data_IF_685352227038
#
_entry.id   IF_685352227038
#
_cell.length_a   1.000
_cell.length_b   1.000
_cell.length_c   1.000
_cell.angle_alpha   90.00
_cell.angle_beta   90.00
_cell.angle_gamma   90.00
#
_symmetry.space_group_name_H-M   'P 1'
#
loop_
_entity.id
_entity.type
_entity.pdbx_description
1 polymer ?
#
# COMPACT_ATOMS: atom_id res chain seq x y z
N UNK A 1 15.27 -74.93 -59.91
CA UNK A 1 15.08 -73.67 -59.27
C UNK A 1 13.92 -72.96 -59.11
N UNK A 2 13.39 -72.99 -58.02
CA UNK A 2 12.81 -72.15 -56.64
C UNK A 2 11.83 -71.09 -57.20
N UNK A 3 10.75 -70.99 -57.23
CA UNK A 3 9.87 -71.00 -56.55
C UNK A 3 9.65 -69.79 -55.56
N UNK A 4 8.24 -69.12 -55.75
CA UNK A 4 7.51 -68.33 -54.89
C UNK A 4 7.21 -68.05 -53.34
N UNK A 5 6.17 -66.60 -53.43
CA UNK A 5 5.51 -66.74 -51.83
C UNK A 5 6.13 -65.53 -51.15
N UNK A 6 5.23 -64.08 -51.06
CA UNK A 6 4.54 -64.13 -50.02
C UNK A 6 5.25 -63.04 -48.89
N UNK A 7 4.67 -62.36 -47.96
CA UNK A 7 4.59 -61.78 -46.58
C UNK A 7 3.21 -61.53 -46.39
N UNK A 8 2.92 -61.68 -45.22
CA UNK A 8 1.22 -61.35 -45.00
C UNK A 8 1.07 -60.42 -43.55
N UNK A 9 -0.11 -59.95 -43.39
CA UNK A 9 -0.47 -59.88 -41.73
C UNK A 9 -0.11 -58.60 -40.93
N UNK A 10 -0.86 -58.09 -40.81
CA UNK A 10 -1.00 -57.18 -39.50
C UNK A 10 -1.27 -58.12 -38.61
N UNK A 11 -1.02 -57.59 -37.02
CA UNK A 11 -1.90 -57.11 -36.05
C UNK A 11 -1.32 -56.37 -34.54
N UNK A 12 -2.54 -55.54 -34.39
CA UNK A 12 -2.46 -55.42 -33.05
C UNK A 12 -1.71 -53.83 -32.63
N UNK A 13 -2.67 -52.45 -32.20
CA UNK A 13 -2.64 -51.93 -31.29
C UNK A 13 -1.48 -51.52 -30.53
N UNK A 14 -0.81 -50.30 -30.71
CA UNK A 14 -0.40 -49.37 -29.25
C UNK A 14 -1.56 -48.09 -29.28
N UNK A 15 -2.08 -48.03 -28.31
CA UNK A 15 -2.63 -46.36 -28.26
C UNK A 15 -1.64 -45.70 -27.60
N UNK A 16 -1.31 -44.50 -27.80
CA UNK A 16 -1.31 -43.24 -27.19
C UNK A 16 -0.48 -41.98 -28.07
N UNK A 17 -1.47 -41.33 -28.78
CA UNK A 17 -1.11 -39.90 -28.75
C UNK A 17 -2.13 -39.39 -28.61
N UNK A 18 -2.43 -38.89 -26.82
CA UNK A 18 -3.38 -37.99 -26.93
C UNK A 18 -2.86 -36.32 -27.10
N UNK A 19 -3.99 -35.47 -27.97
CA UNK A 19 -3.49 -33.94 -27.86
C UNK A 19 -3.82 -33.48 -26.28
N UNK A 20 -2.84 -33.18 -25.94
CA UNK A 20 -2.70 -32.43 -24.55
C UNK A 20 -2.94 -31.02 -25.19
N UNK A 21 -4.16 -30.55 -24.67
CA UNK A 21 -4.03 -28.76 -24.81
C UNK A 21 -3.55 -28.41 -24.27
N UNK A 22 -2.66 -27.49 -24.67
CA UNK A 22 -1.89 -26.52 -23.60
C UNK A 22 -2.71 -25.34 -22.96
N UNK A 23 -3.36 -26.16 -21.94
CA UNK A 23 -3.54 -25.32 -20.76
C UNK A 23 -2.64 -24.32 -20.39
N UNK A 24 -2.80 -22.82 -20.53
CA UNK A 24 -1.97 -21.55 -19.72
C UNK A 24 -1.77 -22.55 -18.16
N UNK A 25 -0.57 -22.17 -17.75
CA UNK A 25 -0.16 -22.65 -16.24
C UNK A 25 -0.90 -21.30 -15.06
N UNK A 26 -1.71 -22.03 -14.34
CA UNK A 26 -2.43 -21.33 -13.17
C UNK A 26 -1.23 -20.91 -12.17
N UNK A 27 -1.95 -19.89 -11.74
CA UNK A 27 -1.07 -18.41 -11.04
C UNK A 27 -1.23 -19.54 -9.60
N UNK A 28 -0.51 -20.45 -9.29
CA UNK A 28 -0.44 -21.09 -7.94
C UNK A 28 0.81 -20.88 -6.90
N UNK A 29 1.70 -19.64 -7.95
CA UNK A 29 3.03 -19.48 -6.98
C UNK A 29 2.84 -18.84 -6.00
N UNK A 30 1.92 -17.66 -6.00
CA UNK A 30 1.79 -17.00 -5.03
C UNK A 30 0.84 -17.33 -4.11
N UNK A 31 -0.07 -17.96 -3.91
CA UNK A 31 -1.03 -18.47 -2.91
C UNK A 31 -0.02 -19.44 -2.05
N UNK A 32 0.80 -20.69 -2.68
CA UNK A 32 1.77 -21.49 -2.05
C UNK A 32 2.93 -20.80 -1.33
N UNK A 33 3.53 -19.18 -2.25
CA UNK A 33 4.69 -18.86 -1.10
C UNK A 33 4.03 -18.24 -0.16
N UNK A 34 2.46 -17.38 0.12
CA UNK A 34 1.78 -16.83 1.39
C UNK A 34 1.37 -18.22 2.01
N UNK A 35 1.26 -19.10 1.75
CA UNK A 35 0.84 -20.79 2.99
C UNK A 35 2.22 -20.76 3.12
N UNK A 36 3.22 -20.75 2.60
CA UNK A 36 4.77 -21.63 2.80
C UNK A 36 4.71 -20.41 3.98
N UNK A 37 5.02 -19.45 3.43
CA UNK A 37 5.28 -18.20 4.46
C UNK A 37 4.53 -18.04 5.97
N UNK A 38 3.14 -18.17 5.74
CA UNK A 38 1.94 -19.00 6.51
C UNK A 38 2.58 -20.01 7.63
N UNK A 39 3.34 -21.01 6.99
CA UNK A 39 3.65 -22.53 7.69
C UNK A 39 4.67 -22.39 8.38
N UNK A 40 5.99 -21.57 7.97
CA UNK A 40 7.36 -20.82 8.34
C UNK A 40 7.17 -20.13 9.53
N UNK A 41 6.01 -19.26 9.94
CA UNK A 41 5.40 -18.40 10.75
C UNK A 41 4.53 -19.27 11.54
N UNK A 42 4.08 -20.30 11.09
CA UNK A 42 4.01 -21.17 12.42
C UNK A 42 4.63 -21.87 12.98
N UNK A 43 6.09 -22.40 12.15
CA UNK A 43 6.75 -23.23 13.07
C UNK A 43 8.19 -22.51 13.46
N UNK A 44 7.85 -20.88 13.62
CA UNK A 44 8.47 -19.78 14.37
C UNK A 44 7.51 -19.65 15.23
N UNK A 45 6.99 -19.96 16.29
CA UNK A 45 5.81 -19.83 17.07
C UNK A 45 6.51 -18.82 18.18
N UNK A 46 6.61 -17.09 17.84
CA UNK A 46 6.37 -16.18 18.30
C UNK A 46 4.70 -15.50 18.62
N UNK A 47 4.34 -15.98 19.97
CA UNK A 47 3.20 -15.91 20.60
C UNK A 47 2.72 -14.33 20.36
N UNK A 48 1.59 -14.22 19.65
CA UNK A 48 1.18 -12.71 19.26
C UNK A 48 0.37 -12.19 21.25
N UNK A 49 1.22 -11.97 21.68
CA UNK A 49 -0.12 -12.13 23.28
C UNK A 49 -0.84 -11.07 23.30
N UNK A 50 -0.56 -10.15 22.54
CA UNK A 50 -1.75 -8.88 22.24
C UNK A 50 -2.85 -9.00 21.38
N UNK A 51 -2.35 -9.41 20.00
CA UNK A 51 -3.27 -9.87 19.01
C UNK A 51 -3.86 -11.06 18.83
N UNK A 52 -3.66 -12.08 20.20
CA UNK A 52 -4.24 -13.10 20.05
C UNK A 52 -5.77 -13.38 21.06
N UNK A 53 -5.77 -11.59 21.12
CA UNK A 53 -6.86 -11.49 22.21
C UNK A 53 -7.71 -9.98 21.17
N UNK A 54 -7.29 -10.20 19.72
CA UNK A 54 -8.11 -8.91 19.22
C UNK A 54 -9.25 -9.90 17.97
N UNK A 55 -10.22 -9.06 17.56
CA UNK A 55 -11.27 -9.49 16.57
C UNK A 55 -10.56 -9.39 15.23
N UNK A 56 -9.08 -10.11 15.17
CA UNK A 56 -8.34 -10.49 13.94
C UNK A 56 -8.75 -11.81 13.64
N UNK A 57 -8.40 -11.87 12.15
CA UNK A 57 -8.31 -13.45 11.40
C UNK A 57 -7.12 -13.96 12.33
N UNK A 58 -7.07 -15.47 13.00
CA UNK A 58 -5.88 -15.72 13.87
C UNK A 58 -5.52 -16.91 12.77
N UNK A 59 -4.09 -16.96 13.19
CA UNK A 59 -3.08 -18.20 12.31
C UNK A 59 -3.95 -19.50 12.43
N UNK A 60 -4.41 -19.71 13.20
CA UNK A 60 -5.16 -20.65 13.60
C UNK A 60 -6.61 -21.32 12.91
N UNK A 61 -7.14 -20.06 12.13
CA UNK A 61 -7.91 -20.26 11.21
C UNK A 61 -7.88 -19.95 9.93
N UNK A 62 -6.73 -19.92 9.59
CA UNK A 62 -6.40 -19.97 8.55
C UNK A 62 -6.39 -21.26 7.49
N UNK A 63 -6.85 -21.31 6.26
CA UNK A 63 -7.95 -22.51 6.11
C UNK A 63 -8.96 -23.04 6.47
N UNK A 64 -9.74 -22.67 7.94
CA UNK A 64 -10.80 -22.89 8.49
C UNK A 64 -11.94 -22.43 7.39
N UNK A 65 -12.53 -23.10 6.01
CA UNK A 65 -13.42 -22.72 5.54
C UNK A 65 -14.70 -22.62 6.41
N UNK A 66 -15.13 -23.23 7.63
CA UNK A 66 -16.51 -23.27 8.27
C UNK A 66 -16.73 -21.68 8.76
N UNK A 67 -15.96 -21.29 9.00
CA UNK A 67 -15.93 -19.67 9.54
C UNK A 67 -16.61 -18.77 8.65
N UNK A 68 -17.48 -17.48 8.60
CA UNK A 68 -18.17 -16.84 7.64
C UNK A 68 -17.24 -15.75 7.30
N UNK A 69 -17.00 -15.54 6.37
CA UNK A 69 -17.10 -13.88 5.93
C UNK A 69 -18.14 -12.98 6.92
N UNK A 70 -16.94 -11.65 6.80
CA UNK A 70 -17.17 -10.19 7.29
C UNK A 70 -17.00 -10.22 9.17
N UNK A 71 -17.55 -9.16 9.82
CA UNK A 71 -17.49 -8.99 11.22
C UNK A 71 -17.20 -10.29 12.21
N UNK A 72 -15.74 -10.00 12.67
CA UNK A 72 -15.04 -11.04 13.43
C UNK A 72 -16.60 -11.34 14.81
N UNK A 73 -16.58 -10.11 15.84
CA UNK A 73 -17.80 -9.46 17.00
C UNK A 73 -18.90 -8.79 16.55
N UNK A 74 -20.02 -8.57 16.58
CA UNK A 74 -20.67 -8.30 16.28
C UNK A 74 -20.55 -6.58 17.29
N UNK A 75 -21.05 -5.46 16.48
CA UNK A 75 -21.35 -4.24 17.51
C UNK A 75 -21.79 -4.13 18.74
N UNK A 76 -21.09 -3.68 19.66
CA UNK A 76 -21.83 -3.66 21.08
C UNK A 76 -22.47 -2.52 21.02
N UNK A 77 -23.53 -2.87 21.58
CA UNK A 77 -24.48 -0.85 22.03
C UNK A 77 -23.21 0.26 22.72
N UNK A 78 -23.47 1.39 22.38
CA UNK A 78 -22.79 2.55 22.30
C UNK A 78 -22.77 2.86 23.73
N UNK A 79 -23.77 2.23 24.85
CA UNK A 79 -23.64 2.75 26.10
C UNK A 79 -22.47 1.80 26.84
N UNK A 80 -22.57 0.29 26.14
CA UNK A 80 -21.17 -0.26 26.80
C UNK A 80 -19.74 -0.23 26.61
N UNK A 81 -19.50 0.58 25.40
CA UNK A 81 -18.30 1.26 24.62
C UNK A 81 -17.40 1.72 26.50
N UNK A 82 -16.59 1.46 26.14
CA UNK A 82 -15.98 2.50 27.45
C UNK A 82 -15.63 3.86 26.67
N UNK A 83 -16.66 5.37 28.29
CA UNK A 83 -16.43 6.10 27.91
C UNK A 83 -15.47 7.44 28.73
N UNK A 84 -14.82 6.77 29.15
CA UNK A 84 -13.29 7.14 29.77
C UNK A 84 -12.20 6.51 28.83
N UNK A 85 -11.03 7.29 28.55
CA UNK A 85 -9.58 6.64 28.14
C UNK A 85 -9.06 5.72 28.61
N UNK A 86 -8.27 5.02 27.93
CA UNK A 86 -7.66 3.82 28.76
C UNK A 86 -6.38 4.43 29.95
N UNK A 87 -6.37 3.60 30.99
CA UNK A 87 -5.05 4.29 31.53
C UNK A 87 -3.64 3.85 31.09
N UNK A 88 -2.96 4.90 31.41
CA UNK A 88 -1.35 5.35 31.57
C UNK A 88 -0.86 5.30 32.42
N UNK A 89 0.48 4.89 32.33
CA UNK A 89 1.66 5.24 33.59
C UNK A 89 1.66 6.47 33.55
N UNK A 90 1.76 6.80 35.20
CA UNK A 90 1.42 8.08 35.76
C UNK A 90 2.23 9.38 34.94
N UNK A 91 3.57 9.66 34.87
CA UNK A 91 4.05 10.60 33.74
C UNK A 91 3.53 10.98 32.42
N UNK A 92 2.85 9.90 32.05
CA UNK A 92 2.14 10.13 30.90
C UNK A 92 0.76 10.92 31.01
N UNK A 93 0.34 11.36 29.58
CA UNK A 93 -1.15 11.82 29.58
C UNK A 93 -1.25 11.58 27.80
N UNK A 94 -2.79 11.30 27.67
CA UNK A 94 -3.30 11.07 26.65
C UNK A 94 -3.51 12.55 25.56
N UNK A 95 -3.36 12.92 24.60
CA UNK A 95 -3.42 14.36 23.71
C UNK A 95 -4.11 14.18 22.93
N UNK A 96 -5.28 15.11 22.40
CA UNK A 96 -5.65 14.89 21.23
C UNK A 96 -4.79 15.63 19.95
N UNK A 97 -3.76 14.83 19.21
CA UNK A 97 -3.02 16.35 18.07
C UNK A 97 -4.32 16.85 17.45
N UNK A 98 -4.45 18.30 17.46
CA UNK A 98 -5.26 19.00 16.37
C UNK A 98 -4.10 19.13 15.07
N UNK A 99 -4.54 18.78 13.93
CA UNK A 99 -3.51 18.93 12.67
C UNK A 99 -3.96 20.21 11.88
N UNK A 100 -4.60 20.96 12.75
CA UNK A 100 -4.88 22.90 12.31
C UNK A 100 -4.05 23.46 12.75
N UNK A 101 -3.38 22.91 13.79
CA UNK A 101 -2.33 23.74 14.98
C UNK A 101 -0.87 23.49 14.01
N UNK A 102 -0.54 25.10 14.02
CA UNK A 102 0.80 25.03 13.51
C UNK A 102 1.67 23.76 14.08
N UNK A 103 1.57 24.48 15.78
CA UNK A 103 2.64 23.98 16.63
C UNK A 103 2.55 21.99 16.75
N UNK A 104 1.14 22.04 16.46
CA UNK A 104 0.95 20.01 16.65
C UNK A 104 1.20 19.78 15.85
N UNK A 105 1.03 19.93 14.53
CA UNK A 105 1.80 19.83 13.17
C UNK A 105 3.44 19.41 13.05
N UNK A 106 4.48 20.44 13.62
CA UNK A 106 5.16 20.68 13.59
C UNK A 106 5.77 19.12 14.66
N UNK A 107 4.99 19.06 15.77
CA UNK A 107 5.71 17.98 17.06
C UNK A 107 5.32 16.33 16.20
N UNK A 108 3.58 16.61 15.73
CA UNK A 108 3.92 15.37 14.65
C UNK A 108 4.79 14.87 14.13
N UNK A 109 5.40 16.16 12.87
CA UNK A 109 6.07 15.80 11.61
C UNK A 109 7.79 15.45 12.84
N UNK A 110 8.10 16.29 13.77
CA UNK A 110 9.22 16.18 14.30
C UNK A 110 9.24 14.66 15.03
N UNK A 111 8.20 14.39 15.42
CA UNK A 111 8.36 12.55 15.85
C UNK A 111 8.47 11.69 15.01
N UNK A 112 7.62 12.32 13.87
CA UNK A 112 7.61 11.10 12.79
C UNK A 112 8.88 10.87 12.06
N UNK A 113 9.53 11.96 12.04
CA UNK A 113 11.22 12.55 11.37
C UNK A 113 12.16 11.57 12.27
N UNK A 114 11.69 11.64 13.19
CA UNK A 114 13.05 11.30 14.01
C UNK A 114 13.16 9.62 14.46
N UNK A 115 11.42 9.32 14.61
CA UNK A 115 11.73 8.08 15.26
C UNK A 115 10.27 6.83 14.03
N UNK A 116 10.02 7.35 13.20
CA UNK A 116 9.34 6.57 12.29
C UNK A 116 10.15 5.33 11.54
N UNK A 117 9.57 4.85 10.69
CA UNK A 117 9.89 3.79 9.85
C UNK A 117 11.70 3.89 8.77
N UNK A 118 12.36 3.07 9.10
CA UNK A 118 13.48 3.14 9.21
C UNK A 118 13.73 1.66 8.00
N UNK A 119 14.75 1.92 7.31
CA UNK A 119 15.28 0.72 6.12
C UNK A 119 15.99 -0.17 7.21
N UNK A 120 15.95 -1.56 6.91
CA UNK A 120 16.97 -2.69 7.54
C UNK A 120 17.92 -2.33 8.08
N UNK A 121 19.09 -1.30 6.86
CA UNK A 121 20.02 -0.97 7.35
C UNK A 121 20.74 0.64 7.73
N UNK A 122 19.75 1.10 8.38
CA UNK A 122 19.32 2.43 8.39
C UNK A 122 19.92 3.40 7.99
N UNK A 123 19.57 3.29 6.21
CA UNK A 123 20.48 4.51 5.79
C UNK A 123 19.41 5.46 5.16
N UNK A 124 18.09 5.15 5.19
CA UNK A 124 17.16 6.13 5.22
C UNK A 124 15.82 5.61 5.98
N UNK A 125 15.23 7.14 6.64
CA UNK A 125 13.94 7.20 6.93
C UNK A 125 12.63 8.08 6.70
N UNK A 126 11.37 7.60 6.38
CA UNK A 126 10.88 8.48 6.19
C UNK A 126 10.28 9.72 6.44
N UNK A 127 10.25 11.02 5.50
CA UNK A 127 10.19 12.08 5.85
C UNK A 127 9.14 13.12 5.54
N UNK A 128 8.05 12.34 5.64
CA UNK A 128 6.73 12.89 5.66
C UNK A 128 6.43 14.65 5.85
N UNK A 129 5.87 15.01 4.78
CA UNK A 129 6.09 16.56 5.13
C UNK A 129 5.45 16.86 5.65
N UNK A 130 5.04 18.21 6.63
CA UNK A 130 4.06 18.67 7.35
C UNK A 130 2.39 19.01 6.06
N UNK A 131 2.29 19.31 5.07
CA UNK A 131 1.66 19.22 3.99
C UNK A 131 1.34 18.01 3.32
N UNK A 132 1.92 17.00 3.80
CA UNK A 132 1.74 15.31 3.57
C UNK A 132 0.67 15.07 4.43
N UNK A 133 1.29 15.05 5.80
CA UNK A 133 0.32 14.76 6.98
C UNK A 133 -0.94 15.93 6.99
N UNK A 134 -0.74 16.88 6.27
CA UNK A 134 -2.25 17.44 6.58
C UNK A 134 -3.32 17.08 5.52
N UNK A 135 -2.55 16.67 4.37
CA UNK A 135 -3.60 16.14 3.23
C UNK A 135 -3.89 14.84 3.71
N UNK A 136 -2.93 13.89 4.27
CA UNK A 136 -3.32 12.59 4.88
C UNK A 136 -4.23 12.27 5.81
N UNK A 137 -4.04 13.24 6.78
CA UNK A 137 -5.03 13.59 8.30
C UNK A 137 -6.02 14.16 8.04
N UNK A 138 -6.73 14.66 7.18
CA UNK A 138 -7.88 15.33 7.24
C UNK A 138 -8.16 15.24 6.10
N UNK A 139 -8.93 14.03 5.55
CA UNK A 139 -10.04 13.88 4.53
C UNK A 139 -11.35 14.48 4.66
N UNK A 140 -12.05 14.85 3.69
CA UNK A 140 -13.67 15.31 4.30
C UNK A 140 -14.34 14.16 5.16
N UNK A 141 -14.48 14.80 6.56
CA UNK A 141 -15.62 13.91 7.68
C UNK A 141 -14.54 13.44 8.62
N UNK A 142 -13.12 14.01 8.73
CA UNK A 142 -12.55 13.10 9.36
C UNK A 142 -12.45 13.41 10.96
N UNK A 143 -12.29 12.78 12.10
CA UNK A 143 -12.17 12.67 13.36
C UNK A 143 -11.31 13.38 14.15
N UNK A 144 -11.12 14.69 14.51
CA UNK A 144 -10.32 15.24 15.26
C UNK A 144 -9.87 14.26 16.25
N UNK A 145 -10.73 13.43 16.89
CA UNK A 145 -10.45 12.37 17.98
C UNK A 145 -9.58 11.70 17.67
N UNK A 146 -9.66 10.92 16.45
CA UNK A 146 -8.82 10.14 16.63
C UNK A 146 -7.31 10.50 15.82
N UNK A 147 -6.65 11.50 16.06
CA UNK A 147 -5.35 11.51 16.27
C UNK A 147 -4.89 11.47 17.77
N UNK A 148 -4.41 10.45 17.83
CA UNK A 148 -3.87 10.05 19.59
C UNK A 148 -2.96 10.42 19.71
N UNK A 149 -2.28 11.51 20.49
CA UNK A 149 -0.82 11.65 21.15
C UNK A 149 -0.53 11.11 22.46
N UNK A 150 0.84 11.04 22.50
CA UNK A 150 0.76 10.73 24.17
C UNK A 150 1.93 11.97 24.52
N UNK A 151 1.60 12.55 25.75
CA UNK A 151 2.77 13.09 26.20
C UNK A 151 3.59 13.11 27.53
N UNK A 152 4.47 13.45 28.18
CA UNK A 152 5.33 13.00 28.92
C UNK A 152 4.75 14.64 29.96
N UNK A 153 3.96 14.04 31.07
CA UNK A 153 3.52 15.46 31.95
C UNK A 153 4.27 16.47 32.16
N UNK A 154 6.38 16.38 32.73
CA UNK A 154 6.78 16.90 32.76
C UNK A 154 7.53 17.88 32.12
N UNK A 155 7.34 17.21 31.01
CA UNK A 155 8.29 17.74 29.70
C UNK A 155 6.91 18.39 28.55
N UNK A 156 5.98 18.08 28.73
CA UNK A 156 5.14 17.97 27.12
C UNK A 156 5.47 18.06 26.20
N UNK A 157 6.03 16.97 25.89
CA UNK A 157 6.98 16.71 24.90
C UNK A 157 5.87 15.25 24.46
N UNK A 158 5.82 15.35 23.07
CA UNK A 158 4.91 14.37 22.42
C UNK A 158 6.01 13.46 22.37
N UNK A 159 5.76 12.09 22.68
CA UNK A 159 6.46 10.72 22.78
C UNK A 159 5.96 9.38 22.52
N UNK A 160 4.65 9.73 21.57
CA UNK A 160 3.67 8.56 20.84
C UNK A 160 2.94 8.91 19.86
N UNK A 161 2.56 8.41 18.68
CA UNK A 161 1.13 9.19 18.28
C UNK A 161 0.47 7.92 17.16
N UNK A 162 -0.67 7.92 17.20
CA UNK A 162 -1.31 7.24 16.27
C UNK A 162 -2.69 7.98 15.67
N UNK A 163 -2.96 7.18 14.36
CA UNK A 163 -3.86 8.17 13.55
C UNK A 163 -4.98 7.14 13.31
N UNK A 164 -6.16 7.79 12.62
CA UNK A 164 -7.32 7.14 11.97
C UNK A 164 -8.24 8.02 11.52
N UNK A 165 -8.20 7.46 10.11
CA UNK A 165 -9.00 8.64 9.16
C UNK A 165 -10.37 7.84 8.90
N UNK A 166 -11.25 7.93 8.41
CA UNK A 166 -12.74 7.38 8.03
C UNK A 166 -12.93 6.68 6.63
N UNK A 167 -12.25 6.00 5.81
CA UNK A 167 -13.17 5.38 4.61
C UNK A 167 -14.17 4.23 4.22
N UNK A 168 -14.64 4.68 3.46
CA UNK A 168 -15.48 3.47 2.85
C UNK A 168 -14.83 2.12 1.87
N UNK A 169 -14.64 1.06 2.85
CA UNK A 169 -13.98 0.00 1.88
C UNK A 169 -15.15 -1.23 1.73
N UNK A 170 -15.19 -1.13 0.27
CA UNK A 170 -15.53 -2.16 -0.37
C UNK A 170 -15.22 -3.33 -0.38
N UNK A 171 -15.65 -4.75 0.22
CA UNK A 171 -15.21 -5.48 0.61
C UNK A 171 -16.11 -6.67 -0.32
N UNK A 172 -16.09 -7.42 -1.44
CA UNK A 172 -17.25 -7.74 -2.63
C UNK A 172 -18.01 -7.25 -2.86
N UNK A 173 -19.24 -7.24 -2.20
CA UNK A 173 -20.17 -7.02 -2.70
C UNK A 173 -20.74 -5.47 -1.34
N UNK A 174 -20.57 -5.95 -0.15
CA UNK A 174 -20.29 -5.02 0.87
C UNK A 174 -19.47 -3.77 0.92
N UNK A 175 -20.21 -2.46 0.99
CA UNK A 175 -19.69 -1.07 0.96
C UNK A 175 -19.67 -0.76 2.87
N UNK A 176 -18.45 -1.15 3.51
CA UNK A 176 -18.06 -0.86 4.88
C UNK A 176 -17.56 0.31 5.77
N UNK A 177 -18.02 1.05 6.61
CA UNK A 177 -17.62 2.18 7.12
C UNK A 177 -16.55 1.48 8.25
N UNK A 178 -15.39 2.03 7.49
CA UNK A 178 -14.08 1.47 8.38
C UNK A 178 -12.95 2.69 8.86
N UNK A 179 -11.99 2.75 10.14
CA UNK A 179 -11.20 3.50 10.23
C UNK A 179 -9.54 2.84 9.48
N UNK A 180 -9.25 3.68 8.65
CA UNK A 180 -7.85 3.41 8.00
C UNK A 180 -6.88 3.84 9.58
N UNK A 181 -6.21 3.14 9.99
CA UNK A 181 -5.31 3.81 10.89
C UNK A 181 -3.64 3.41 10.28
N UNK A 182 -3.47 4.44 10.58
CA UNK A 182 -1.63 5.02 10.10
C UNK A 182 -1.13 5.99 11.39
N UNK A 183 0.34 5.77 11.01
CA UNK A 183 1.52 6.34 11.77
C UNK A 183 1.49 6.15 13.04
N UNK A 184 1.34 4.99 13.37
CA UNK A 184 1.53 4.47 14.52
C UNK A 184 3.18 4.52 15.06
N UNK A 185 3.13 5.60 15.78
CA UNK A 185 4.92 5.60 15.95
C UNK A 185 5.17 5.71 17.24
N UNK A 186 5.84 4.82 18.34
CA UNK A 186 6.49 4.96 19.25
C UNK A 186 8.23 5.77 19.67
N UNK A 187 8.40 6.78 20.26
CA UNK A 187 9.49 7.60 20.64
C UNK A 187 10.44 6.39 20.86
N UNK A 188 11.79 6.19 20.20
CA UNK A 188 12.43 4.68 20.20
C UNK A 188 13.06 4.53 21.75
N UNK A 189 12.97 5.50 22.36
CA UNK A 189 13.55 5.28 23.76
C UNK A 189 12.56 4.79 24.53
N UNK A 190 11.14 4.74 24.32
CA UNK A 190 9.95 3.98 24.71
C UNK A 190 9.60 2.68 23.85
N UNK A 191 10.57 2.45 23.18
CA UNK A 191 9.87 0.89 22.18
C UNK A 191 10.22 -0.26 23.37
N UNK A 192 9.49 -1.33 23.13
CA UNK A 192 9.45 -2.58 23.89
C UNK A 192 8.89 -2.43 25.54
N UNK A 193 8.48 -1.31 25.39
CA UNK A 193 7.76 -0.90 26.51
C UNK A 193 6.14 -1.06 26.92
N UNK A 194 5.81 -1.46 26.04
CA UNK A 194 4.02 -2.23 25.40
C UNK A 194 3.28 -1.00 25.22
N UNK A 195 3.67 0.43 24.87
CA UNK A 195 2.86 2.03 24.66
C UNK A 195 1.77 1.76 23.33
N UNK A 196 2.35 0.93 22.04
CA UNK A 196 1.69 0.34 21.06
C UNK A 196 0.58 -0.60 21.35
N UNK A 197 0.45 -1.24 22.27
CA UNK A 197 -0.84 -2.06 22.16
C UNK A 197 -1.91 -1.43 23.18
N UNK A 198 -1.86 -0.39 24.20
CA UNK A 198 -2.58 0.78 24.88
C UNK A 198 -3.08 1.55 23.84
N UNK A 199 -2.19 2.20 22.77
CA UNK A 199 -2.75 3.37 21.94
C UNK A 199 -3.54 2.64 21.18
N UNK A 200 -3.48 1.14 20.39
CA UNK A 200 -4.37 0.45 19.50
C UNK A 200 -5.74 0.75 20.50
N UNK A 201 -5.58 0.18 21.87
CA UNK A 201 -6.93 0.20 22.50
C UNK A 201 -7.46 1.43 22.80
N UNK A 202 -6.54 2.14 22.85
CA UNK A 202 -7.62 3.68 22.61
C UNK A 202 -7.82 4.09 21.27
N UNK A 203 -7.28 3.78 20.24
CA UNK A 203 -7.86 4.07 18.75
C UNK A 203 -9.16 3.32 18.57
N UNK A 204 -9.13 2.01 19.09
CA UNK A 204 -10.41 1.33 19.07
C UNK A 204 -11.65 1.59 19.64
N UNK A 205 -11.38 2.03 20.58
CA UNK A 205 -12.28 2.65 21.70
C UNK A 205 -12.70 4.31 21.19
N UNK A 206 -11.61 5.24 20.42
CA UNK A 206 -12.91 6.20 20.01
C UNK A 206 -13.06 5.96 18.46
N UNK A 207 -12.50 5.09 17.74
CA UNK A 207 -13.50 4.73 16.41
C UNK A 207 -14.92 4.41 16.86
N UNK A 208 -14.86 3.16 18.38
CA UNK A 208 -16.24 2.44 18.59
C UNK A 208 -17.12 3.61 19.16
N UNK A 209 -16.52 4.78 19.56
CA UNK A 209 -17.58 5.78 19.71
C UNK A 209 -18.19 6.61 18.71
N UNK A 210 -17.77 6.51 18.11
CA UNK A 210 -18.30 6.61 16.65
C UNK A 210 -19.35 6.18 15.61
N UNK A 211 -19.62 5.07 16.35
CA UNK A 211 -20.23 3.52 15.95
C UNK A 211 -19.74 2.49 14.54
N UNK A 212 -18.13 3.01 14.68
CA UNK A 212 -17.09 2.17 13.78
C UNK A 212 -16.92 1.14 14.21
N UNK A 213 -16.50 0.01 13.72
CA UNK A 213 -16.06 -0.90 14.23
C UNK A 213 -15.28 -1.84 13.31
N UNK A 214 -14.58 -1.52 12.24
CA UNK A 214 -13.80 -1.99 11.59
C UNK A 214 -12.90 -1.15 11.19
N UNK A 215 -11.44 -1.64 10.92
CA UNK A 215 -10.20 -0.75 10.61
C UNK A 215 -9.39 -1.31 9.40
N UNK A 216 -9.38 -0.92 8.66
CA UNK A 216 -8.05 -1.04 7.78
C UNK A 216 -6.79 -0.80 8.28
N UNK A 217 -6.07 -1.40 7.78
CA UNK A 217 -3.62 -1.16 8.30
C UNK A 217 -3.04 -1.98 7.58
N UNK A 218 -2.15 -1.14 7.31
CA UNK A 218 -0.87 -2.03 7.00
C UNK A 218 0.49 -2.10 7.83
N UNK A 219 1.39 -3.21 7.62
CA UNK A 219 2.86 -3.04 8.56
C UNK A 219 3.76 -3.60 7.54
N UNK A 220 4.89 -3.33 8.08
CA UNK A 220 6.29 -3.83 7.24
C UNK A 220 6.18 -5.40 7.39
N UNK A 221 5.75 -5.59 8.83
CA UNK A 221 5.95 -6.62 9.63
C UNK A 221 4.37 -7.95 9.88
N UNK A 222 5.14 -8.93 9.96
CA UNK A 222 4.00 -9.98 9.79
C UNK A 222 3.52 -9.99 10.98
N UNK A 223 2.13 -9.84 11.07
CA UNK A 223 1.01 -10.20 12.64
C UNK A 223 -0.06 -10.95 11.91
N UNK A 224 -1.13 -11.87 13.05
CA UNK A 224 -1.83 -12.23 12.57
C UNK A 224 -3.39 -11.42 12.28
N UNK A 225 -3.62 -12.05 11.15
CA UNK A 225 -3.26 -12.50 10.03
C UNK A 225 -3.25 -11.62 8.85
N UNK A 226 -2.52 -11.49 7.67
CA UNK A 226 -2.78 -10.53 6.74
C UNK A 226 -3.68 -10.89 5.68
N UNK A 227 -4.86 -10.36 4.91
CA UNK A 227 -5.55 -10.11 3.93
C UNK A 227 -4.62 -10.92 2.48
N UNK A 228 -3.34 -10.18 2.08
CA UNK A 228 -2.86 -10.04 1.53
C UNK A 228 -1.66 -9.96 1.80
N UNK A 229 -0.44 -10.01 0.65
CA UNK A 229 1.01 -9.39 0.73
C UNK A 229 1.36 -8.98 -0.51
N UNK A 230 1.94 -7.69 -0.36
CA UNK A 230 2.31 -6.78 -1.31
C UNK A 230 4.34 -6.73 -1.52
N UNK A 231 4.32 -6.75 -2.37
CA UNK A 231 5.95 -6.27 -3.00
C UNK A 231 6.66 -4.80 -2.92
N UNK A 232 7.21 -4.46 -2.53
CA UNK A 232 7.44 -2.84 -3.22
C UNK A 232 8.13 -3.30 -4.52
N UNK A 233 8.14 -2.55 -5.05
CA UNK A 233 9.04 -2.22 -6.87
C UNK A 233 9.52 -1.01 -6.95
N UNK A 234 11.26 -0.97 -7.08
CA UNK A 234 11.53 0.12 -7.54
C UNK A 234 12.22 1.05 -8.69
N UNK A 235 11.55 2.03 -9.45
CA UNK A 235 12.22 2.45 -10.47
C UNK A 235 13.50 3.13 -10.59
N UNK A 236 14.50 3.69 -11.02
CA UNK A 236 15.15 4.01 -10.49
C UNK A 236 15.07 5.81 -11.63
N UNK A 237 15.04 6.64 -11.17
CA UNK A 237 14.79 7.97 -12.69
C UNK A 237 16.31 8.73 -12.10
N UNK A 238 16.92 8.42 -11.01
CA UNK A 238 18.21 9.38 -10.95
C UNK A 238 19.52 8.12 -10.11
N UNK A 239 20.04 7.44 -11.24
CA UNK A 239 20.55 6.04 -10.80
C UNK A 239 21.99 6.77 -10.67
N UNK A 240 22.37 7.92 -10.35
CA UNK A 240 23.84 8.28 -10.19
C UNK A 240 23.20 8.16 -8.47
N UNK A 241 22.12 9.17 -8.38
CA UNK A 241 22.34 9.77 -6.56
C UNK A 241 21.66 8.63 -6.45
N UNK A 242 20.60 7.49 -6.76
CA UNK A 242 20.70 6.33 -5.85
C UNK A 242 21.96 5.26 -5.95
N UNK A 243 22.54 5.28 -6.62
CA UNK A 243 24.12 4.43 -5.83
C UNK A 243 25.12 5.21 -5.57
N UNK A 244 25.48 6.54 -5.69
CA UNK A 244 25.75 7.19 -4.54
C UNK A 244 25.43 7.44 -2.75
N UNK A 245 24.34 7.04 -2.95
CA UNK A 245 23.31 7.20 -1.53
C UNK A 245 23.38 6.14 -0.89
N UNK A 246 23.68 5.17 -1.95
CA UNK A 246 23.56 3.28 -1.75
C UNK A 246 22.22 2.76 -1.68
N UNK A 247 21.25 3.52 -2.40
CA UNK A 247 19.98 2.91 -2.51
C UNK A 247 19.46 1.76 -3.18
N UNK A 248 20.54 2.01 -4.62
CA UNK A 248 21.01 0.95 -5.41
C UNK A 248 22.48 0.15 -5.34
N UNK A 249 22.35 -0.57 -6.13
CA UNK A 249 24.05 -1.05 -6.35
C UNK A 249 24.21 -1.29 -7.69
N UNK A 250 25.43 -0.95 -8.38
CA UNK A 250 25.59 -1.02 -9.49
C UNK A 250 25.99 -2.53 -9.82
N UNK A 251 25.17 -3.04 -10.63
CA UNK A 251 24.98 -4.70 -10.56
C UNK A 251 26.28 -5.03 -11.98
N UNK A 252 26.70 -6.83 -11.29
CA UNK A 252 27.65 -7.31 -11.78
C UNK A 252 28.20 -6.70 -13.92
N UNK A 253 29.29 -6.28 -13.91
CA UNK A 253 29.58 -5.77 -15.19
C UNK A 253 28.95 -4.46 -15.69
N UNK A 254 28.33 -3.83 -14.87
CA UNK A 254 27.50 -2.50 -15.54
C UNK A 254 28.31 -1.59 -14.92
N UNK A 255 28.26 -0.51 -15.36
CA UNK A 255 29.14 0.97 -15.37
C UNK A 255 27.70 1.61 -15.22
N UNK A 256 28.38 2.55 -14.42
CA UNK A 256 27.50 4.40 -14.67
C UNK A 256 26.96 4.56 -15.49
N UNK A 257 27.40 5.15 -16.67
CA UNK A 257 26.93 5.18 -18.14
C UNK A 257 25.78 4.31 -18.46
N UNK A 258 26.49 3.08 -18.80
CA UNK A 258 25.58 1.85 -19.20
C UNK A 258 24.35 2.20 -18.63
N UNK A 259 24.23 2.08 -16.87
CA UNK A 259 23.40 2.27 -15.89
C UNK A 259 22.33 3.28 -16.41
N UNK A 260 23.06 4.41 -16.57
CA UNK A 260 21.64 5.69 -16.90
C UNK A 260 21.05 5.76 -18.31
N UNK A 261 22.08 5.17 -19.29
CA UNK A 261 21.48 4.57 -20.40
C UNK A 261 20.45 3.42 -20.39
N UNK A 262 20.60 2.92 -19.45
CA UNK A 262 18.91 1.55 -18.92
C UNK A 262 18.17 2.43 -18.91
N UNK A 263 18.09 3.15 -17.60
CA UNK A 263 17.19 3.80 -17.16
C UNK A 263 16.74 5.28 -17.90
N UNK A 264 17.29 5.56 -18.85
CA UNK A 264 17.05 7.06 -19.23
C UNK A 264 15.89 6.39 -19.90
N UNK A 265 14.70 8.01 -19.84
CA UNK A 265 13.32 8.23 -20.36
C UNK A 265 13.28 9.00 -21.31
N UNK A 266 12.43 9.11 -22.06
CA UNK A 266 12.06 10.43 -23.15
C UNK A 266 11.92 11.49 -22.17
N UNK A 267 11.87 12.92 -23.15
CA UNK A 267 12.07 14.26 -22.45
C UNK A 267 10.42 14.34 -22.62
N UNK A 268 9.67 14.02 -22.86
CA UNK A 268 8.07 14.43 -23.08
C UNK A 268 7.22 13.04 -22.75
N UNK A 269 6.31 12.95 -22.24
CA UNK A 269 4.84 11.98 -22.74
C UNK A 269 4.64 11.75 -23.97
N UNK A 270 4.25 10.43 -24.44
CA UNK A 270 3.73 10.39 -25.94
C UNK A 270 2.04 10.51 -26.06
N UNK A 271 1.26 10.13 -24.92
CA UNK A 271 0.14 10.16 -25.26
C UNK A 271 -0.31 11.06 -25.44
N UNK A 272 -1.18 11.36 -26.74
CA UNK A 272 -2.09 12.73 -26.81
C UNK A 272 -3.04 12.84 -26.27
N UNK A 273 -3.28 14.25 -25.76
CA UNK A 273 -4.29 14.65 -24.60
C UNK A 273 -4.14 14.24 -22.82
N UNK A 274 -2.49 13.64 -22.59
CA UNK A 274 -2.25 13.86 -21.28
C UNK A 274 -1.80 15.37 -20.79
N UNK A 275 -2.74 15.53 -20.04
CA UNK A 275 -2.67 16.69 -18.86
C UNK A 275 -2.10 16.15 -17.66
N UNK A 276 -2.38 17.28 -16.81
CA UNK A 276 -2.46 17.66 -15.44
C UNK A 276 -4.29 17.77 -15.15
N UNK A 277 -4.28 16.81 -14.06
CA UNK A 277 -6.25 17.04 -13.85
C UNK A 277 -6.19 18.43 -13.17
N UNK A 278 -7.85 18.70 -13.56
CA UNK A 278 -8.40 19.96 -12.56
C UNK A 278 -9.00 19.56 -12.04
N UNK A 279 -9.71 20.49 -11.49
CA UNK A 279 -10.91 20.40 -10.67
C UNK A 279 -12.37 20.21 -11.40
N UNK A 280 -12.68 20.07 -12.31
CA UNK A 280 -14.03 20.30 -13.47
C UNK A 280 -14.09 18.56 -13.67
N UNK A 281 -12.65 17.98 -13.70
CA UNK A 281 -12.42 16.54 -14.19
C UNK A 281 -12.57 15.90 -12.93
N UNK A 282 -13.00 16.42 -11.57
CA UNK A 282 -13.43 15.94 -10.24
C UNK A 282 -14.43 14.35 -10.66
N UNK A 283 -15.85 14.66 -11.34
CA UNK A 283 -17.02 13.63 -11.43
C UNK A 283 -16.40 12.68 -12.73
N UNK A 284 -15.39 13.22 -13.84
CA UNK A 284 -15.28 12.29 -14.34
C UNK A 284 -14.57 11.41 -13.73
N UNK A 285 -13.33 11.71 -13.05
CA UNK A 285 -12.18 10.94 -12.73
C UNK A 285 -12.92 9.84 -11.74
N UNK A 286 -13.68 10.35 -10.79
CA UNK A 286 -14.68 9.81 -9.88
C UNK A 286 -15.09 8.39 -10.69
N UNK A 287 -16.20 8.74 -11.51
CA UNK A 287 -16.90 7.63 -12.20
C UNK A 287 -15.88 6.49 -13.30
N UNK A 288 -14.75 7.12 -13.59
CA UNK A 288 -13.41 6.23 -14.28
C UNK A 288 -13.19 5.26 -13.20
N UNK A 289 -12.82 6.02 -11.93
CA UNK A 289 -12.00 5.39 -10.73
C UNK A 289 -13.03 4.00 -9.81
N UNK A 290 -14.19 4.38 -9.84
CA UNK A 290 -15.30 3.52 -9.10
C UNK A 290 -15.48 2.24 -10.13
N UNK A 291 -15.45 2.78 -11.53
CA UNK A 291 -15.82 1.05 -12.12
C UNK A 291 -14.68 0.74 -11.90
N UNK A 292 -13.41 1.28 -12.28
CA UNK A 292 -12.30 0.65 -11.75
C UNK A 292 -12.11 -0.35 -10.59
N UNK A 293 -11.97 0.53 -9.48
CA UNK A 293 -12.15 -0.24 -8.28
C UNK A 293 -12.85 -1.12 -7.79
N UNK A 294 -14.16 -1.50 -8.49
CA UNK A 294 -15.27 -2.26 -8.42
C UNK A 294 -14.81 -3.43 -8.65
N UNK A 295 -13.97 -3.52 -9.52
CA UNK A 295 -13.74 -5.00 -9.96
C UNK A 295 -12.69 -5.94 -8.81
N UNK A 296 -11.75 -4.98 -7.99
CA UNK A 296 -11.15 -5.90 -6.50
C UNK A 296 -11.86 -6.43 -5.76
N UNK A 297 -11.79 -7.18 -4.88
CA UNK A 297 -12.25 -7.67 -4.06
C UNK A 297 -11.86 -6.94 -2.65
N UNK A 298 -11.56 -5.82 -2.51
CA UNK A 298 -11.10 -4.52 -1.35
C UNK A 298 -10.19 -3.84 -1.87
N UNK A 299 -11.39 -2.43 -2.04
CA UNK A 299 -11.44 -1.12 -2.43
C UNK A 299 -11.78 -0.36 -1.57
N UNK A 300 -11.18 1.31 -1.87
CA UNK A 300 -12.03 1.65 -1.53
C UNK A 300 -13.52 2.35 -2.36
N UNK A 301 -14.63 3.04 -1.75
CA UNK A 301 -15.78 3.35 -2.54
C UNK A 301 -15.50 4.98 -2.43
N UNK A 302 -14.58 5.87 -3.57
CA UNK A 302 -14.55 6.98 -3.51
C UNK A 302 -15.81 7.58 -3.70
N UNK A 303 -16.86 9.08 -3.35
CA UNK A 303 -17.08 10.05 -3.73
C UNK A 303 -16.24 10.88 -4.72
N UNK A 304 -17.18 12.39 -4.93
CA UNK A 304 -16.48 12.92 -5.50
C UNK A 304 -15.48 14.45 -4.87
N UNK A 305 -16.26 14.02 -3.21
CA UNK A 305 -15.09 14.82 -2.33
C UNK A 305 -13.91 14.24 -1.73
N UNK A 306 -14.25 12.49 -1.66
CA UNK A 306 -12.88 11.97 -1.64
C UNK A 306 -12.17 11.61 -2.97
N UNK A 307 -12.70 11.78 -4.31
CA UNK A 307 -11.74 12.21 -5.34
C UNK A 307 -10.98 13.56 -5.56
N UNK A 308 -11.89 14.68 -5.09
CA UNK A 308 -10.98 16.04 -5.02
C UNK A 308 -9.73 15.79 -3.83
N UNK A 309 -10.06 15.42 -2.83
CA UNK A 309 -8.98 15.52 -2.13
C UNK A 309 -8.13 14.73 -1.86
N UNK A 310 -8.35 13.24 -2.21
CA UNK A 310 -7.17 12.68 -2.48
C UNK A 310 -6.26 12.92 -3.91
N UNK A 311 -7.29 12.82 -4.95
CA UNK A 311 -6.32 13.02 -6.22
C UNK A 311 -6.46 14.58 -7.27
N UNK A 312 -6.97 15.52 -6.60
CA UNK A 312 -6.48 17.04 -7.05
C UNK A 312 -5.42 17.18 -6.74
N UNK A 313 -4.41 17.68 -7.82
CA UNK A 313 -2.78 17.75 -7.72
C UNK A 313 -2.89 18.87 -6.59
N UNK A 314 -2.22 18.82 -5.53
CA UNK A 314 -1.16 19.44 -4.62
C UNK A 314 0.29 19.60 -4.83
N UNK A 315 0.88 20.51 -4.24
CA UNK A 315 2.53 20.33 -5.11
C UNK A 315 3.17 20.13 -3.77
N UNK A 316 4.15 18.83 -4.43
CA UNK A 316 4.70 18.37 -3.59
C UNK A 316 3.71 17.32 -2.16
N UNK A 317 2.81 16.94 -2.75
CA UNK A 317 2.25 16.34 -1.78
C UNK A 317 1.67 15.14 -2.92
N UNK A 318 0.54 15.13 -4.21
CA UNK A 318 0.05 14.50 -4.60
C UNK A 318 0.02 15.10 -5.96
N UNK A 319 0.39 14.32 -7.32
CA UNK A 319 0.63 14.29 -9.00
C UNK A 319 -0.27 13.62 -9.58
N UNK A 320 -1.22 13.98 -9.91
CA UNK A 320 -2.64 13.54 -10.74
C UNK A 320 -2.73 14.15 -12.51
N UNK A 321 -2.78 12.79 -13.46
CA UNK A 321 -2.74 13.44 -15.03
C UNK A 321 -3.99 12.57 -15.30
N UNK A 322 -4.22 12.65 -16.47
CA UNK A 322 -5.13 12.20 -16.79
C UNK A 322 -4.99 12.46 -18.85
N UNK A 323 -5.82 11.16 -19.48
CA UNK A 323 -5.61 11.51 -21.11
C UNK A 323 -7.20 11.71 -21.59
N UNK A 324 -6.95 12.95 -22.01
CA UNK A 324 -8.60 13.51 -22.54
C UNK A 324 -8.73 13.37 -24.28
N UNK A 325 -9.69 12.30 -24.38
CA UNK A 325 -9.46 12.08 -25.79
C UNK A 325 -9.49 12.98 -26.97
N UNK A 326 -8.47 13.49 -27.74
CA UNK A 326 -8.75 14.24 -28.91
C UNK A 326 -9.83 14.64 -29.53
N UNK A 327 -10.76 13.49 -29.60
CA UNK A 327 -12.00 13.71 -30.47
C UNK A 327 -12.86 14.08 -30.10
N UNK A 328 -13.49 13.82 -28.49
CA UNK A 328 -14.44 13.35 -28.43
C UNK A 328 -14.59 14.64 -26.32
N UNK A 329 -13.20 14.67 -26.42
CA UNK A 329 -13.16 15.35 -25.16
C UNK A 329 -13.56 14.62 -23.58
N UNK A 330 -13.74 13.46 -23.92
CA UNK A 330 -14.19 12.55 -22.73
C UNK A 330 -12.39 11.93 -22.34
N UNK A 331 -12.51 12.24 -20.94
CA UNK A 331 -11.64 11.49 -20.13
C UNK A 331 -11.64 10.18 -20.19
N UNK A 332 -10.44 9.46 -20.50
CA UNK A 332 -10.74 8.23 -20.48
C UNK A 332 -9.55 7.41 -20.26
N UNK A 333 -8.32 7.70 -19.36
CA UNK A 333 -7.26 7.16 -18.34
C UNK A 333 -7.14 8.24 -17.45
N UNK A 334 -6.58 7.70 -16.29
CA UNK A 334 -6.21 8.33 -15.43
C UNK A 334 -4.83 7.73 -14.59
N UNK A 335 -3.79 8.90 -14.33
CA UNK A 335 -2.59 8.33 -13.70
C UNK A 335 -2.25 9.44 -12.07
N UNK A 336 -1.96 8.47 -10.97
CA UNK A 336 -1.47 9.41 -9.76
C UNK A 336 -0.44 9.08 -9.00
N UNK A 337 0.14 9.88 -8.41
CA UNK A 337 1.72 9.50 -7.41
C UNK A 337 1.63 10.51 -6.53
N UNK A 338 2.05 10.24 -5.25
CA UNK A 338 2.22 11.05 -4.37
C UNK A 338 3.80 10.82 -3.51
N UNK A 339 4.02 12.54 -3.41
CA UNK A 339 5.56 12.43 -2.78
C UNK A 339 5.67 12.22 -1.50
N UNK A 340 6.76 11.11 -0.99
CA UNK A 340 6.96 10.79 -0.04
C UNK A 340 8.68 10.50 -0.08
N UNK A 341 9.61 11.80 0.37
CA UNK A 341 10.82 11.99 0.69
C UNK A 341 11.27 11.11 2.04
N UNK A 342 12.31 10.74 2.36
CA UNK A 342 13.59 10.16 2.78
C UNK A 342 14.53 10.41 3.17
N UNK A 343 14.85 11.33 4.41
CA UNK A 343 16.27 11.80 5.14
C UNK A 343 17.22 10.35 4.46
N UNK A 344 18.24 10.88 3.90
CA UNK A 344 19.32 10.04 4.06
C UNK A 344 20.00 10.51 4.98
N UNK A 345 20.88 9.50 5.83
CA UNK A 345 21.44 9.38 6.93
C UNK A 345 22.99 8.82 6.52
N UNK A 346 23.99 9.55 7.47
CA UNK A 346 25.45 9.28 6.99
C UNK A 346 26.42 10.17 5.95
N UNK A 347 25.29 10.42 4.62
CA UNK A 347 25.56 11.20 3.48
C UNK A 347 26.17 12.44 3.57
N UNK A 348 26.92 12.79 3.23
CA UNK A 348 27.57 14.22 3.10
C UNK A 348 27.27 14.93 1.88
N UNK A 349 26.89 14.69 0.93
CA UNK A 349 26.66 15.26 -0.59
C UNK A 349 24.94 15.28 -0.71
N UNK A 350 24.11 14.45 0.37
CA UNK A 350 22.92 14.37 -0.13
C UNK A 350 22.16 14.54 1.45
N UNK A 351 21.10 14.81 1.45
CA UNK A 351 20.40 15.06 2.83
C UNK A 351 18.86 14.40 2.31
N UNK A 352 18.45 14.52 1.47
CA UNK A 352 17.02 13.98 1.02
C UNK A 352 17.27 13.02 -0.34
N UNK A 353 16.29 11.83 -0.24
CA UNK A 353 15.67 11.13 -1.49
C UNK A 353 14.43 11.44 -1.76
N UNK A 354 14.07 12.00 -2.92
CA UNK A 354 13.27 12.33 -3.68
C UNK A 354 12.37 11.35 -3.90
N UNK A 355 11.47 10.40 -3.72
CA UNK A 355 10.87 9.29 -3.81
C UNK A 355 9.38 9.60 -4.07
N UNK A 356 8.57 9.45 -5.61
CA UNK A 356 7.22 9.00 -5.81
C UNK A 356 6.80 7.89 -5.74
N UNK A 357 5.62 7.74 -5.28
CA UNK A 357 4.66 6.37 -5.05
C UNK A 357 3.67 6.74 -5.38
N UNK A 358 3.68 5.24 -6.19
CA UNK A 358 1.99 5.27 -7.58
C UNK A 358 1.30 4.80 -6.58
N UNK A 359 -0.16 5.83 -6.93
CA UNK A 359 -0.88 5.70 -6.24
C UNK A 359 -2.07 5.13 -7.06
N UNK A 360 -3.20 5.88 -7.43
CA UNK A 360 -4.07 5.41 -8.22
C UNK A 360 -4.08 5.16 -9.64
N UNK A 361 -4.28 4.09 -10.43
CA UNK A 361 -4.08 4.22 -11.79
C UNK A 361 -5.05 3.64 -12.95
N UNK A 362 -5.79 3.94 -13.34
CA UNK A 362 -6.78 3.54 -14.73
C UNK A 362 -7.02 3.52 -16.12
N UNK A 363 -6.35 2.42 -16.91
CA UNK A 363 -6.51 2.73 -18.26
C UNK A 363 -7.92 1.41 -18.67
N UNK A 364 -7.95 2.49 -19.80
CA UNK A 364 -8.86 1.73 -21.02
C UNK A 364 -8.81 2.29 -22.30
N UNK A 365 -8.01 3.08 -22.82
CA UNK A 365 -8.17 3.51 -24.34
C UNK A 365 -6.74 3.18 -24.35
N UNK A 366 -5.89 3.89 -23.22
CA UNK A 366 -4.19 4.10 -23.28
C UNK A 366 -3.58 2.75 -22.82
N UNK A 367 -2.84 2.13 -23.08
CA UNK A 367 -2.05 0.86 -22.39
C UNK A 367 -1.37 1.19 -21.59
N UNK A 368 -2.06 0.58 -20.40
CA UNK A 368 -1.27 0.78 -18.95
C UNK A 368 0.27 0.75 -18.87
N UNK A 369 0.97 -0.18 -19.77
CA UNK A 369 2.21 0.27 -20.08
C UNK A 369 2.87 1.74 -20.21
N UNK A 370 2.21 2.04 -21.17
CA UNK A 370 2.43 3.66 -22.03
C UNK A 370 1.99 4.63 -20.63
N UNK A 371 0.60 4.35 -20.19
CA UNK A 371 0.56 5.11 -19.25
C UNK A 371 1.56 5.61 -17.96
N UNK A 372 1.80 4.41 -17.36
CA UNK A 372 2.71 4.38 -16.92
C UNK A 372 4.08 5.06 -17.21
N UNK A 373 4.83 4.24 -18.32
CA UNK A 373 5.92 5.11 -19.07
C UNK A 373 5.55 6.59 -18.86
N UNK A 374 3.97 7.40 -19.22
CA UNK A 374 3.99 8.67 -18.94
C UNK A 374 4.36 9.25 -18.16
N UNK A 375 3.53 8.73 -17.03
CA UNK A 375 4.06 9.28 -15.60
C UNK A 375 5.23 9.33 -15.29
N UNK A 376 6.06 8.04 -15.20
CA UNK A 376 7.76 8.18 -14.88
C UNK A 376 8.23 9.27 -15.86
N UNK A 377 8.07 9.64 -16.79
CA UNK A 377 8.84 10.62 -17.69
C UNK A 377 8.29 12.51 -16.84
N UNK A 378 6.43 12.74 -15.92
CA UNK A 378 6.74 13.85 -15.42
C UNK A 378 7.08 13.73 -14.06
N UNK A 379 6.97 12.32 -13.42
CA UNK A 379 8.26 12.04 -12.14
C UNK A 379 9.37 12.81 -12.39
N UNK A 380 9.73 12.10 -13.70
CA UNK A 380 11.52 12.54 -13.66
C UNK A 380 11.89 14.21 -14.01
N UNK A 381 10.42 14.56 -14.45
CA UNK A 381 10.67 16.23 -14.97
C UNK A 381 11.05 16.75 -13.81
N UNK A 382 10.07 16.28 -12.51
CA UNK A 382 9.77 17.02 -11.44
C UNK A 382 10.98 16.75 -10.20
N UNK A 383 12.08 16.33 -10.88
CA UNK A 383 12.98 15.85 -10.34
C UNK A 383 13.47 14.61 -8.88
N UNK A 384 12.10 13.98 -8.94
CA UNK A 384 12.40 12.45 -8.23
C UNK A 384 13.52 11.79 -9.03
N UNK A 385 13.99 10.98 -7.51
CA UNK A 385 15.10 10.08 -7.61
C UNK A 385 14.91 8.81 -8.22
N UNK A 386 13.53 8.36 -7.74
CA UNK A 386 13.32 6.84 -7.80
C UNK A 386 11.61 7.25 -7.63
N UNK A 387 10.91 5.82 -8.55
CA UNK A 387 9.89 6.05 -8.61
C UNK A 387 9.16 4.27 -8.09
N UNK A 388 8.55 4.49 -6.71
CA UNK A 388 8.39 3.08 -6.10
C UNK A 388 6.70 2.87 -6.14
N UNK A 389 6.35 1.21 -6.42
CA UNK A 389 5.22 0.61 -6.80
C UNK A 389 4.80 -0.25 -5.77
N UNK A 390 3.54 -0.76 -5.18
CA UNK A 390 3.21 -2.13 -4.85
C UNK A 390 3.07 -2.74 -6.22
N UNK A 391 2.93 -3.65 -6.12
CA UNK A 391 2.45 -5.16 -6.95
C UNK A 391 1.19 -5.56 -6.89
N UNK A 392 0.47 -4.41 -6.14
CA UNK A 392 -1.40 -4.03 -6.05
C UNK A 392 -1.96 -3.54 -7.37
N UNK A 393 -3.48 -4.24 -7.56
CA UNK A 393 -3.95 -4.09 -8.94
C UNK A 393 -3.41 -4.83 -9.93
N UNK A 394 -3.52 -3.81 -11.15
CA UNK A 394 -2.45 -4.33 -12.39
C UNK A 394 -1.27 -4.43 -12.19
N UNK A 395 -1.01 -3.40 -11.53
CA UNK A 395 0.86 -2.95 -11.49
C UNK A 395 1.69 -4.23 -11.85
N UNK A 396 1.68 -5.33 -11.74
CA UNK A 396 2.41 -6.11 -12.32
C UNK A 396 2.75 -6.36 -13.51
N UNK A 397 1.58 -5.77 -14.62
CA UNK A 397 1.75 -5.69 -15.77
C UNK A 397 2.79 -5.01 -16.58
N UNK A 398 2.64 -3.59 -16.02
CA UNK A 398 3.95 -2.81 -16.32
C UNK A 398 5.89 -2.69 -15.53
N UNK A 399 5.53 -3.67 -14.34
CA UNK A 399 6.61 -3.59 -14.41
C UNK A 399 7.91 -3.51 -14.30
N UNK A 400 7.79 -5.11 -14.91
CA UNK A 400 9.35 -5.66 -15.43
C UNK A 400 9.56 -4.93 -16.39
N UNK A 401 8.41 -4.75 -17.53
CA UNK A 401 8.52 -3.88 -19.16
C UNK A 401 9.48 -2.33 -18.81
N UNK A 402 9.03 -1.95 -17.46
CA UNK A 402 9.19 -0.44 -17.74
C UNK A 402 10.83 -0.43 -16.39
N UNK A 403 10.91 -1.96 -16.30
CA UNK A 403 12.35 -1.84 -15.41
C UNK A 403 12.30 -1.22 -14.01
N UNK A 404 11.22 -1.89 -13.19
CA UNK A 404 11.24 -1.53 -11.95
C UNK A 404 11.61 -3.15 -11.17
N UNK A 405 12.68 -2.95 -10.49
CA UNK A 405 13.27 -4.21 -9.87
C UNK A 405 12.67 -4.10 -8.65
N UNK A 406 12.10 -5.45 -7.86
CA UNK A 406 11.78 -5.85 -6.61
C UNK A 406 12.52 -5.25 -5.80
N UNK A 407 12.25 -4.72 -4.44
CA UNK A 407 12.79 -4.38 -3.40
C UNK A 407 12.63 -5.24 -2.68
N UNK A 408 13.07 -5.37 -1.23
CA UNK A 408 13.20 -6.00 -0.09
C UNK A 408 12.15 -5.78 0.85
N UNK A 409 11.95 -4.67 1.57
CA UNK A 409 10.23 -4.37 1.66
C UNK A 409 8.86 -5.09 0.93
N UNK A 410 8.57 -5.71 2.00
CA UNK A 410 6.72 -6.23 1.76
C UNK A 410 6.08 -5.54 2.69
N UNK A 411 4.55 -5.13 2.21
CA UNK A 411 3.52 -4.64 2.55
C UNK A 411 2.65 -5.46 2.61
N UNK A 412 2.02 -5.99 4.51
CA UNK A 412 1.30 -6.52 4.50
C UNK A 412 -0.02 -5.74 4.98
N UNK A 413 -1.21 -6.33 4.37
CA UNK A 413 -2.45 -5.56 4.64
C UNK A 413 -3.14 -6.50 5.57
N UNK A 414 -4.37 -5.57 6.35
CA UNK A 414 -5.11 -6.23 7.56
C UNK A 414 -6.67 -5.41 7.51
N UNK A 415 -7.19 -6.46 8.12
CA UNK A 415 -8.69 -5.40 8.44
C UNK A 415 -8.71 -5.71 9.69
N UNK A 416 -9.20 -5.09 10.53
CA UNK A 416 -9.57 -5.04 11.84
C UNK A 416 -10.86 -5.48 12.03
N UNK A 417 -11.64 -6.91 12.68
CA UNK A 417 -12.96 -6.78 12.74
C UNK A 417 -13.74 -7.11 11.89
N UNK A 418 -12.83 -7.91 10.75
CA UNK A 418 -13.34 -8.27 9.77
C UNK A 418 -12.75 -9.29 9.12
N UNK A 419 -13.41 -10.54 8.77
CA UNK A 419 -12.64 -12.02 8.03
C UNK A 419 -13.09 -11.91 6.97
N UNK A 420 -11.43 -11.96 6.06
CA UNK A 420 -12.03 -12.48 4.30
C UNK A 420 -11.66 -13.99 4.12
N UNK A 421 -12.77 -15.07 3.38
CA UNK A 421 -12.36 -16.17 3.96
C UNK A 421 -11.19 -16.71 3.12
N UNK A 422 -10.79 -16.03 2.28
CA UNK A 422 -9.35 -16.76 1.62
C UNK A 422 -8.54 -15.24 1.62
N UNK A 423 -7.15 -15.80 1.48
CA UNK A 423 -6.31 -14.74 1.30
C UNK A 423 -6.00 -14.23 -0.22
N UNK A 424 -6.08 -13.19 -0.55
CA UNK A 424 -6.04 -12.51 -1.34
C UNK A 424 -4.87 -12.77 -2.14
N UNK A 425 -5.26 -12.43 -3.57
CA UNK A 425 -3.53 -12.28 -4.33
C UNK A 425 -3.28 -10.05 -4.63
N UNK A 426 -2.19 -9.96 -4.34
CA UNK A 426 -1.89 -8.53 -4.56
C UNK A 426 -3.00 -7.93 -5.46
N UNK A 427 -3.14 -8.64 -6.47
CA UNK A 427 -3.96 -8.34 -7.90
C UNK A 427 -5.24 -8.24 -7.44
N UNK A 428 -6.17 -9.01 -6.35
CA UNK A 428 -7.37 -8.76 -5.91
C UNK A 428 -7.88 -7.34 -4.98
N UNK A 429 -6.89 -6.78 -4.73
CA UNK A 429 -6.64 -5.53 -3.66
C UNK A 429 -6.68 -4.48 -4.09
N UNK A 430 -7.34 -3.48 -4.39
CA UNK A 430 -7.33 -2.21 -4.79
C UNK A 430 -7.56 -1.09 -3.70
N UNK A 431 -6.87 -1.52 -2.56
CA UNK A 431 -6.81 -0.19 -1.54
C UNK A 431 -4.95 -0.07 -1.51
N UNK A 432 -4.77 1.21 -2.16
CA UNK A 432 -3.35 1.96 -1.62
C UNK A 432 -3.25 2.53 0.15
N UNK A 433 -2.70 2.14 1.29
CA UNK A 433 -2.61 3.16 2.11
C UNK A 433 -1.37 3.88 2.07
N UNK A 434 -1.50 5.03 2.98
CA UNK A 434 -0.41 6.51 2.37
C UNK A 434 0.73 6.38 3.35
#
# INVERSE_FOLDING_TARGET
MTDNNSPPGSPKQNPAQNSETNSLPKDDSSLETIVRKIQDSMSLAKRHKFWETQPVGQFKDVGDTSLPEGPIEPPTPLSEVKQEPYNLPNPYEWTTCDMDSEDTCTEVYNLLKNNYVEDDENMFRFNYSKEFLSWALRPPGYYKSWHIGVRAKASKKLVAFITGVPARIRVRDEVVKMAEINFLCVHKKLRSKRLAPVMIKEVTRRVHLENIWQAAYTAGVVLPTPITTCQYWHRSLNPKKLIDVGFSRLGPRMTMSRTIKLYKLPDSPATPGFRKMELHDVPAVTRLLRNYLSQFVVSPDFDENDVEHWLLPTEGVVDSYLVESPETHDVTDFCSFYTLPSSILGNQNYSILKAAYSYYNVSTKTPLLQLMNDALIVAKQKDFDVFNALDVMHNESFLKELKFGPGDGQLHYYLYNYRIRNALRPSELGLVLL
#
